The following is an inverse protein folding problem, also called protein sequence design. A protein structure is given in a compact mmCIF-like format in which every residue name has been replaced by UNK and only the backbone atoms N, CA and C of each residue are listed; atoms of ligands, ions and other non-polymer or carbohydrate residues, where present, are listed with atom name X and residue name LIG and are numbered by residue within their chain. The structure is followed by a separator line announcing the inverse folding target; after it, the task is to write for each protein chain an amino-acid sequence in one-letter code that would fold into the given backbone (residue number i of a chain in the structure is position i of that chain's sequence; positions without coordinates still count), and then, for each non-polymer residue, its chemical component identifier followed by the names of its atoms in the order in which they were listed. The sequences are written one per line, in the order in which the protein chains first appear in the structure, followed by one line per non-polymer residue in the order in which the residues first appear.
data_IF_073749749395
#
_entry.id   IF_073749749395
#
_cell.length_a   1.000
_cell.length_b   1.000
_cell.length_c   1.000
_cell.angle_alpha   90.00
_cell.angle_beta   90.00
_cell.angle_gamma   90.00
#
_symmetry.space_group_name_H-M   'P 1'
#
loop_
_entity.id
_entity.type
_entity.pdbx_description
1 polymer ?
#
# COMPACT_ATOMS: atom_id res chain seq x y z
N UNK A 1 17.81 -7.18 24.44
CA UNK A 1 16.83 -7.67 23.93
C UNK A 1 17.68 -8.75 22.73
N UNK A 2 16.63 -9.45 21.92
CA UNK A 2 17.21 -10.57 21.38
C UNK A 2 17.42 -9.93 20.19
N UNK A 3 18.27 -11.62 19.54
CA UNK A 3 18.40 -10.86 17.90
C UNK A 3 17.24 -10.54 17.05
N UNK A 4 16.11 -11.65 17.19
CA UNK A 4 14.85 -11.55 16.66
C UNK A 4 14.07 -10.34 16.75
N UNK A 5 14.09 -9.85 18.12
CA UNK A 5 13.38 -8.72 18.59
C UNK A 5 14.16 -7.35 18.00
N UNK A 6 15.48 -7.02 17.88
CA UNK A 6 15.96 -6.25 17.04
C UNK A 6 15.83 -6.21 15.19
N UNK A 7 15.84 -7.53 14.91
CA UNK A 7 15.36 -7.60 13.16
C UNK A 7 13.70 -7.28 13.39
N UNK A 8 12.83 -7.20 13.61
CA UNK A 8 11.45 -7.65 13.81
C UNK A 8 11.19 -5.86 13.78
N UNK A 9 11.70 -5.23 15.04
CA UNK A 9 11.64 -3.59 15.17
C UNK A 9 12.25 -2.58 14.35
N UNK A 10 13.10 -3.20 13.51
CA UNK A 10 14.13 -2.33 12.38
C UNK A 10 13.05 -2.73 11.15
N UNK A 11 12.39 -3.85 11.07
CA UNK A 11 11.51 -4.30 10.02
C UNK A 11 10.36 -3.32 9.77
N UNK A 12 9.91 -3.78 10.91
CA UNK A 12 8.65 -2.73 11.52
C UNK A 12 8.50 -1.35 11.41
N UNK A 13 10.22 -0.83 11.73
CA UNK A 13 10.33 1.02 11.48
C UNK A 13 10.56 1.29 10.44
N UNK A 14 11.17 0.44 9.24
CA UNK A 14 11.25 0.66 7.99
C UNK A 14 9.81 0.22 7.07
N UNK A 15 8.99 -0.36 7.29
CA UNK A 15 7.66 -0.50 6.83
C UNK A 15 6.85 0.84 7.48
N UNK A 16 6.52 0.98 8.02
CA UNK A 16 5.95 2.68 8.78
C UNK A 16 6.80 3.55 7.82
N UNK A 17 8.16 3.81 7.95
CA UNK A 17 8.54 4.83 7.20
C UNK A 17 8.40 5.20 5.53
N UNK A 18 8.50 4.06 5.19
CA UNK A 18 8.25 3.64 3.73
C UNK A 18 6.94 4.29 3.38
N UNK A 19 5.95 3.92 3.94
CA UNK A 19 4.68 4.15 3.81
C UNK A 19 4.37 5.94 4.36
N UNK A 20 4.98 6.66 5.14
CA UNK A 20 4.93 7.66 5.58
C UNK A 20 5.61 8.98 4.88
N UNK A 21 6.79 8.12 4.30
CA UNK A 21 7.57 8.69 3.03
C UNK A 21 6.59 9.13 1.80
N UNK A 22 5.62 8.20 1.05
CA UNK A 22 4.47 8.08 0.26
C UNK A 22 3.69 9.00 0.17
N UNK A 23 3.43 9.57 1.98
CA UNK A 23 2.52 10.60 2.31
C UNK A 23 3.17 12.18 1.94
N UNK A 24 4.42 12.20 2.07
CA UNK A 24 5.28 13.43 2.05
C UNK A 24 5.88 13.59 3.22
N UNK A 25 6.65 12.52 4.24
CA UNK A 25 7.41 12.61 5.06
C UNK A 25 8.55 12.12 4.73
N UNK A 26 9.46 13.55 4.90
CA UNK A 26 10.65 13.59 4.33
C UNK A 26 11.84 12.04 5.19
N UNK A 27 12.18 11.57 3.77
CA UNK A 27 12.73 10.47 4.24
C UNK A 27 13.37 9.82 3.62
N UNK A 28 14.64 9.01 3.55
CA UNK A 28 15.31 8.08 1.71
C UNK A 28 14.67 6.91 1.87
N UNK A 29 14.18 5.80 2.72
CA UNK A 29 13.10 5.05 2.81
C UNK A 29 12.07 5.26 2.34
N UNK A 30 11.81 4.97 0.86
CA UNK A 30 10.72 4.70 -0.18
C UNK A 30 10.51 3.35 -0.78
N UNK A 31 9.48 2.74 -0.98
CA UNK A 31 9.05 0.86 -1.16
C UNK A 31 7.81 1.05 -1.36
N UNK A 32 6.85 2.26 -1.57
CA UNK A 32 4.57 1.51 -1.41
C UNK A 32 4.47 2.68 -2.18
N UNK A 33 5.18 3.22 -3.31
CA UNK A 33 4.70 4.45 -4.11
C UNK A 33 3.24 3.63 -4.80
N UNK A 34 3.21 2.28 -5.06
CA UNK A 34 2.15 1.83 -6.02
C UNK A 34 1.56 0.90 -5.23
N UNK A 35 1.76 0.94 -3.88
CA UNK A 35 0.45 0.09 -2.79
C UNK A 35 -0.38 0.99 -2.14
N UNK A 36 -1.64 1.04 -2.27
CA UNK A 36 -2.76 1.74 -1.82
C UNK A 36 -2.30 1.76 -0.12
N UNK A 37 -2.00 2.93 0.74
CA UNK A 37 -1.85 3.06 2.13
C UNK A 37 -3.17 3.49 2.36
N UNK A 38 -3.22 2.75 3.76
CA UNK A 38 -4.55 3.02 5.20
C UNK A 38 -4.02 3.61 5.67
N UNK A 39 -4.63 5.33 5.70
CA UNK A 39 -3.71 6.49 6.99
C UNK A 39 -4.31 6.32 8.12
N UNK A 40 -5.51 5.18 8.79
CA UNK A 40 -5.83 5.27 10.26
C UNK A 40 -5.51 3.75 10.44
N UNK A 41 -5.12 2.60 9.75
CA UNK A 41 -4.56 1.54 10.21
C UNK A 41 -2.84 2.27 10.55
N UNK A 42 -1.94 2.87 9.73
CA UNK A 42 -0.43 3.47 9.98
C UNK A 42 -0.86 4.32 10.65
N UNK A 43 -1.70 5.22 11.15
CA UNK A 43 -1.39 6.49 12.57
C UNK A 43 -1.86 5.50 13.37
N UNK A 44 -2.26 4.03 14.12
CA UNK A 44 -2.18 3.64 15.25
C UNK A 44 -0.89 2.72 15.22
N UNK A 45 -0.75 1.63 14.38
CA UNK A 45 0.44 0.73 14.12
C UNK A 45 1.93 1.85 14.31
N UNK A 46 1.71 2.98 13.73
CA UNK A 46 3.40 4.41 14.00
C UNK A 46 3.13 4.84 15.68
N UNK A 47 1.85 4.76 16.33
CA UNK A 47 1.90 5.21 17.72
C UNK A 47 2.44 3.90 18.29
N UNK A 48 2.55 3.24 18.12
CA UNK A 48 2.60 1.66 18.90
C UNK A 48 4.68 1.39 18.43
N UNK A 49 5.15 2.07 17.90
CA UNK A 49 6.65 2.25 17.57
C UNK A 49 7.19 3.66 18.22
N UNK A 50 6.80 3.52 19.26
CA UNK A 50 6.96 5.03 19.90
C UNK A 50 8.55 5.13 20.67
N UNK A 51 9.50 4.07 20.36
CA UNK A 51 10.76 4.30 20.51
C UNK A 51 11.54 5.30 19.90
N UNK A 52 11.29 4.84 18.19
CA UNK A 52 11.60 6.41 17.39
C UNK A 52 11.00 7.45 17.46
N UNK A 53 11.60 8.16 18.21
CA UNK A 53 11.51 9.58 18.48
C UNK A 53 11.09 10.98 17.14
N UNK A 54 11.99 10.03 15.95
CA UNK A 54 11.89 11.31 14.91
C UNK A 54 10.72 11.25 13.81
N UNK A 55 10.25 9.21 13.97
CA UNK A 55 8.97 8.45 13.10
C UNK A 55 7.85 9.64 14.16
N UNK A 56 7.71 9.41 15.50
CA UNK A 56 7.11 9.76 16.26
C UNK A 56 6.21 10.97 15.64
N UNK A 57 7.74 11.89 16.24
CA UNK A 57 7.36 13.71 15.72
C UNK A 57 6.64 13.98 14.19
N UNK A 58 7.45 13.37 13.01
CA UNK A 58 7.12 13.79 11.79
C UNK A 58 6.03 13.10 11.41
N UNK A 59 5.48 12.10 12.20
CA UNK A 59 3.63 11.51 11.87
C UNK A 59 2.85 12.38 12.66
N UNK A 60 3.45 12.78 13.64
CA UNK A 60 2.37 13.64 14.49
C UNK A 60 2.07 15.40 13.75
N UNK A 61 3.03 15.69 13.34
CA UNK A 61 3.20 16.96 12.63
C UNK A 61 2.78 16.33 11.35
N UNK A 62 2.45 15.86 10.23
CA UNK A 62 1.89 15.10 9.34
C UNK A 62 0.46 15.35 9.75
N UNK A 63 0.12 14.76 10.75
CA UNK A 63 -1.27 14.28 11.24
C UNK A 63 -2.31 15.89 11.83
N UNK A 64 -1.29 16.73 12.44
CA UNK A 64 -1.58 18.41 12.90
C UNK A 64 -1.86 18.89 11.39
N UNK A 65 -1.03 19.11 10.32
CA UNK A 65 -1.25 19.43 9.13
C UNK A 65 -2.59 19.18 8.27
N UNK A 66 -2.54 17.69 8.35
CA UNK A 66 -3.15 16.94 7.36
C UNK A 66 -4.69 16.51 8.09
N UNK A 67 -5.14 16.65 9.25
CA UNK A 67 -6.32 16.47 10.00
C UNK A 67 -7.58 15.84 9.24
N UNK A 68 -8.08 17.31 7.71
CA UNK A 68 -9.20 16.82 7.20
C UNK A 68 -9.62 15.78 6.48
N UNK A 69 -7.78 14.74 6.26
CA UNK A 69 -7.56 13.67 5.38
C UNK A 69 -8.02 12.65 5.81
N UNK A 70 -8.06 12.36 7.56
CA UNK A 70 -8.08 11.90 8.39
C UNK A 70 -9.39 11.06 8.70
N UNK A 71 -10.14 10.35 9.52
CA UNK A 71 -11.34 9.62 9.62
C UNK A 71 -11.50 9.22 11.35
N UNK A 72 -12.03 10.56 12.35
CA UNK A 72 -12.17 9.85 13.80
C UNK A 72 -12.93 9.14 13.92
N UNK A 73 -13.80 8.38 12.95
CA UNK A 73 -14.36 7.21 12.64
C UNK A 73 -13.91 6.04 12.95
N UNK A 74 -13.22 5.68 11.62
CA UNK A 74 -11.75 4.85 11.35
C UNK A 74 -10.79 4.50 12.46
N UNK A 75 -9.91 5.69 13.54
CA UNK A 75 -9.24 5.85 14.02
C UNK A 75 -9.58 5.42 15.41
N UNK A 76 -11.17 5.50 15.99
CA UNK A 76 -12.04 5.19 16.57
C UNK A 76 -11.62 3.37 16.76
N UNK A 77 -12.45 2.91 15.08
CA UNK A 77 -12.95 2.06 14.96
C UNK A 77 -11.67 0.56 15.63
N UNK A 78 -10.70 1.17 14.59
CA UNK A 78 -9.82 0.22 14.77
C UNK A 78 -9.06 0.51 16.05
N UNK A 79 -8.75 1.29 16.74
CA UNK A 79 -8.29 1.39 18.03
C UNK A 79 -8.70 0.53 19.13
N UNK A 80 -10.17 0.86 18.85
CA UNK A 80 -10.89 -0.41 19.91
C UNK A 80 -10.74 -2.03 19.47
N UNK A 81 -10.06 -2.28 18.35
CA UNK A 81 -9.46 -3.46 18.07
C UNK A 81 -8.20 -3.62 18.29
N UNK A 82 -7.18 -2.84 18.78
CA UNK A 82 -6.14 -2.69 18.95
C UNK A 82 -5.59 -3.21 20.34
N UNK A 83 -4.84 -3.87 20.30
CA UNK A 83 -4.12 -4.71 21.42
C UNK A 83 -4.02 -3.63 22.67
N UNK A 84 -4.29 -3.42 24.21
CA UNK A 84 -4.22 -2.48 25.14
C UNK A 84 -2.97 -1.92 25.39
N UNK A 85 -1.92 -2.26 24.92
CA UNK A 85 -0.25 -1.30 24.55
C UNK A 85 -0.66 -0.58 23.45
N UNK A 86 -0.80 -0.84 22.37
CA UNK A 86 -0.93 -0.31 21.41
C UNK A 86 -2.32 0.83 21.19
N UNK A 87 -3.14 0.24 21.75
CA UNK A 87 -4.13 1.98 22.32
C UNK A 87 -3.63 2.38 23.19
N UNK A 88 -3.79 2.15 24.32
CA UNK A 88 -2.46 3.34 25.04
C UNK A 88 -1.33 4.26 24.36
N UNK A 89 -0.99 3.63 23.83
CA UNK A 89 0.56 4.34 22.77
C UNK A 89 -0.08 5.19 21.58
N UNK A 90 -1.36 5.39 21.01
CA UNK A 90 -2.13 5.72 20.15
C UNK A 90 -3.21 7.07 20.90
N UNK A 91 -3.50 6.57 22.13
CA UNK A 91 -4.28 7.35 23.06
C UNK A 91 -3.53 9.04 23.41
N UNK A 92 -1.64 8.50 23.08
CA UNK A 92 -1.23 9.45 23.76
C UNK A 92 -0.96 10.30 22.34
N UNK A 93 -0.85 9.62 21.52
CA UNK A 93 -0.28 10.19 20.06
C UNK A 93 -1.71 10.73 19.67
N UNK A 94 -2.89 10.36 19.86
CA UNK A 94 -3.95 11.67 19.28
C UNK A 94 -4.35 12.57 20.23
N UNK A 95 -3.83 12.34 21.53
CA UNK A 95 -3.88 13.75 22.48
C UNK A 95 -2.63 14.48 22.33
N UNK A 96 -1.86 14.14 21.35
CA UNK A 96 -1.14 15.31 20.95
C UNK A 96 -1.55 16.09 19.97
N UNK A 97 -2.09 15.48 18.83
CA UNK A 97 -2.70 15.48 17.54
C UNK A 97 -3.98 16.69 18.04
N UNK A 98 -4.92 16.49 18.63
CA UNK A 98 -5.71 16.85 19.54
C UNK A 98 -5.39 18.56 20.24
N UNK A 99 -4.46 18.24 21.17
CA UNK A 99 -3.76 19.68 21.42
C UNK A 99 -3.44 20.17 20.62
N UNK A 100 -2.98 20.47 19.50
CA UNK A 100 -1.82 20.86 18.84
C UNK A 100 -2.94 21.75 17.81
N UNK A 101 -3.75 20.50 16.87
CA UNK A 101 -4.68 20.79 15.81
C UNK A 101 -6.18 21.25 16.70
N UNK A 102 -6.59 21.05 17.74
CA UNK A 102 -7.71 21.44 18.37
C UNK A 102 -9.19 20.60 17.63
N UNK A 103 -8.63 19.33 17.49
CA UNK A 103 -9.48 17.87 16.91
C UNK A 103 -9.94 17.23 17.90
N UNK A 104 -11.15 16.96 17.53
CA UNK A 104 -11.80 15.43 18.41
C UNK A 104 -11.77 14.29 18.00
N UNK A 105 -10.41 14.30 17.87
CA UNK A 105 -9.63 12.52 18.10
C UNK A 105 -9.84 11.72 19.21
N UNK A 106 -10.12 10.29 18.83
CA UNK A 106 -10.07 9.49 20.36
C UNK A 106 -8.68 9.23 21.08
N UNK A 107 -8.47 10.61 21.95
CA UNK A 107 -7.36 10.77 22.87
C UNK A 107 -7.70 10.34 24.26
N UNK A 108 -6.53 9.93 24.44
CA UNK A 108 -6.47 9.49 25.90
C UNK A 108 -4.74 9.50 26.90
N UNK A 109 -4.69 10.08 27.89
CA UNK A 109 -3.43 10.37 28.74
C UNK A 109 -2.53 11.43 27.72
N UNK A 110 -1.57 12.10 28.48
CA UNK A 110 -0.62 13.10 28.55
C UNK A 110 -0.07 13.60 27.07
N UNK A 111 -0.62 14.36 26.37
CA UNK A 111 0.20 14.50 25.44
C UNK A 111 1.50 14.41 25.17
N UNK A 112 2.80 14.06 23.97
CA UNK A 112 3.31 14.37 23.74
C UNK A 112 4.15 16.00 23.92
N UNK A 113 5.60 16.26 24.32
CA UNK A 113 5.90 17.43 24.31
C UNK A 113 6.37 17.44 23.22
N UNK A 114 6.07 18.66 21.66
CA UNK A 114 6.74 19.00 21.20
C UNK A 114 7.86 19.78 20.71
N UNK A 115 8.64 19.30 20.83
CA UNK A 115 9.85 20.51 21.35
C UNK A 115 10.17 21.84 19.88
N UNK A 116 9.71 21.63 18.84
CA UNK A 116 9.67 22.70 17.83
C UNK A 116 8.65 21.89 16.89
N UNK A 117 7.70 22.90 16.31
CA UNK A 117 7.00 22.68 15.25
C UNK A 117 7.84 23.00 14.11
N UNK A 118 8.47 21.78 13.55
CA UNK A 118 8.79 21.75 12.15
C UNK A 118 8.05 22.54 11.23
N UNK A 119 8.37 23.67 10.22
CA UNK A 119 7.48 24.55 9.44
C UNK A 119 6.48 23.78 8.92
N UNK A 120 5.13 24.19 8.69
CA UNK A 120 3.92 23.59 8.00
C UNK A 120 4.50 22.62 6.90
N UNK A 121 4.23 21.29 7.47
CA UNK A 121 4.75 20.09 6.32
C UNK A 121 3.97 20.07 4.58
N UNK A 122 5.08 19.63 3.85
CA UNK A 122 4.53 19.75 2.77
C UNK A 122 3.65 18.93 3.19
N UNK A 123 1.94 19.38 1.51
CA UNK A 123 0.69 19.03 1.91
C UNK A 123 1.30 17.76 0.56
N UNK A 124 0.35 16.33 0.97
CA UNK A 124 0.76 15.04 0.34
C UNK A 124 0.21 15.59 -1.06
N UNK A 125 1.09 15.07 -2.52
CA UNK A 125 0.93 14.71 -3.67
C UNK A 125 0.06 13.49 -4.07
N UNK A 126 -1.67 14.24 -3.89
CA UNK A 126 -2.49 13.53 -3.17
C UNK A 126 -2.75 12.43 -5.23
N UNK A 127 -1.55 12.87 -6.16
CA UNK A 127 -1.70 12.74 -7.48
C UNK A 127 -0.89 10.90 -7.75
N UNK A 128 0.26 10.77 -6.20
CA UNK A 128 0.93 9.18 -5.82
C UNK A 128 -0.15 8.14 -5.97
N UNK A 129 0.49 7.21 -6.41
CA UNK A 129 -0.83 5.93 -6.83
C UNK A 129 -0.90 5.41 -5.52
N UNK A 130 -0.37 5.56 -4.28
CA UNK A 130 -0.43 5.00 -3.00
C UNK A 130 -1.23 5.67 -2.57
N UNK A 131 -1.50 6.83 -2.87
CA UNK A 131 -2.94 8.21 -1.79
C UNK A 131 -3.90 7.48 -2.15
N UNK A 132 -4.37 6.51 -3.23
CA UNK A 132 -5.84 6.77 -3.60
C UNK A 132 -6.69 6.99 -2.46
N UNK A 133 -6.61 6.50 -1.62
CA UNK A 133 -7.51 6.77 -0.29
C UNK A 133 -8.08 8.19 0.10
N UNK A 134 -6.77 9.13 0.16
CA UNK A 134 -6.82 10.42 0.80
C UNK A 134 -7.23 11.82 -1.36
N UNK A 135 -7.34 10.93 -2.08
CA UNK A 135 -7.83 11.41 -3.36
C UNK A 135 -9.36 10.79 -3.41
N UNK A 136 -9.60 9.50 -2.85
CA UNK A 136 -10.94 9.25 -2.97
C UNK A 136 -11.49 10.17 -1.68
N UNK A 137 -10.70 10.43 -0.74
CA UNK A 137 -11.64 11.33 0.21
C UNK A 137 -11.42 13.13 -0.12
N UNK A 138 -10.68 13.16 -0.55
CA UNK A 138 -10.73 14.64 -1.33
C UNK A 138 -11.89 14.73 -2.18
N UNK A 139 -12.20 13.33 -2.87
CA UNK A 139 -13.44 13.44 -3.71
C UNK A 139 -14.95 13.65 -3.61
N UNK A 140 -14.82 12.37 -2.79
CA UNK A 140 -16.33 12.10 -1.72
C UNK A 140 -16.60 12.44 -0.36
N UNK A 141 -15.13 12.96 0.45
CA UNK A 141 -15.83 13.10 1.40
C UNK A 141 -15.02 12.29 2.30
N UNK A 142 -14.11 12.22 3.53
CA UNK A 142 -13.67 11.44 4.36
C UNK A 142 -14.92 10.73 4.98
N UNK A 143 -15.59 9.64 4.62
CA UNK A 143 -16.96 9.12 4.36
C UNK A 143 -16.50 7.41 4.22
N UNK A 144 -17.53 7.03 5.08
CA UNK A 144 -17.57 5.64 4.46
C UNK A 144 -17.93 5.07 2.94
N UNK A 145 -17.96 6.18 2.47
CA UNK A 145 -18.42 5.61 0.64
C UNK A 145 -16.74 6.20 0.26
N UNK A 146 -15.94 6.84 0.38
CA UNK A 146 -14.77 7.04 0.20
C UNK A 146 -13.90 5.31 0.37
N UNK A 147 -14.14 4.99 1.81
CA UNK A 147 -13.53 3.75 2.05
C UNK A 147 -14.47 1.90 1.14
N UNK A 148 -15.40 2.24 0.93
CA UNK A 148 -16.16 1.34 -0.24
C UNK A 148 -15.69 1.55 -1.42
N UNK A 149 -15.23 2.85 -2.05
CA UNK A 149 -14.77 2.51 -3.72
C UNK A 149 -13.32 2.25 -3.46
N UNK A 150 -12.62 2.64 -2.28
CA UNK A 150 -11.01 2.09 -2.56
C UNK A 150 -11.25 0.64 -2.79
N UNK A 151 -12.37 -0.20 -1.92
CA UNK A 151 -11.82 -1.41 -1.56
C UNK A 151 -13.07 -2.32 -3.23
N UNK A 152 -13.72 -1.76 -3.12
CA UNK A 152 -14.14 -2.36 -4.71
C UNK A 152 -13.27 -1.88 -5.83
N UNK A 153 -12.52 -0.84 -5.88
CA UNK A 153 -11.28 -0.40 -6.94
C UNK A 153 -10.42 -1.47 -6.50
N UNK A 154 -9.94 -2.79 -5.89
CA UNK A 154 -8.88 -3.28 -5.94
C UNK A 154 -9.69 -4.58 -6.50
N UNK A 155 -10.88 -4.68 -6.47
CA UNK A 155 -11.42 -5.66 -7.41
C UNK A 155 -12.85 -5.47 -7.85
N UNK A 156 -12.37 -4.45 -8.86
CA UNK A 156 -13.97 -4.13 -9.68
C UNK A 156 -14.82 -4.83 -10.14
N UNK A 157 -14.51 -5.97 -10.57
CA UNK A 157 -15.36 -7.23 -11.14
C UNK A 157 -15.99 -7.72 -9.81
N UNK A 158 -15.20 -8.19 -9.20
CA UNK A 158 -15.82 -9.34 -7.86
C UNK A 158 -17.44 -8.39 -7.13
N UNK A 159 -18.31 -9.42 -7.20
CA UNK A 159 -19.15 -8.99 -5.93
C UNK A 159 -19.40 -9.03 -4.55
N UNK A 160 -19.55 -7.80 -3.58
CA UNK A 160 -18.80 -8.00 -2.39
C UNK A 160 -20.30 -7.92 -1.65
N UNK A 161 -20.22 -8.92 -0.92
CA UNK A 161 -21.44 -8.86 0.44
C UNK A 161 -21.53 -7.24 0.90
N UNK A 162 -22.35 -6.70 1.61
CA UNK A 162 -22.15 -5.79 2.78
C UNK A 162 -21.09 -6.21 4.04
N UNK A 163 -21.06 -7.50 4.48
CA UNK A 163 -20.30 -8.00 5.52
C UNK A 163 -18.92 -7.47 5.03
N UNK A 164 -18.37 -8.20 4.01
CA UNK A 164 -16.98 -7.99 3.06
C UNK A 164 -16.46 -6.74 3.32
N UNK A 165 -17.50 -5.25 3.36
CA UNK A 165 -16.68 -4.52 2.84
C UNK A 165 -17.16 -3.35 4.22
N UNK A 166 -17.45 -3.58 5.62
CA UNK A 166 -17.87 -3.11 6.69
C UNK A 166 -16.06 -3.75 7.59
N UNK A 167 -15.76 -4.41 7.82
CA UNK A 167 -14.54 -4.41 8.79
C UNK A 167 -13.16 -3.76 8.09
N UNK A 168 -12.93 -3.79 6.83
CA UNK A 168 -11.91 -3.30 5.71
C UNK A 168 -12.35 -1.92 5.61
N UNK A 169 -13.75 -1.35 5.38
CA UNK A 169 -13.70 0.15 5.45
C UNK A 169 -13.66 0.38 7.28
N UNK A 170 -13.72 -0.14 8.19
CA UNK A 170 -13.56 0.60 9.25
C UNK A 170 -14.99 1.58 9.92
N UNK A 171 -16.06 1.09 9.14
CA UNK A 171 -16.95 1.69 9.83
C UNK A 171 -18.35 0.36 9.93
N UNK A 172 -19.31 0.82 10.70
CA UNK A 172 -20.16 -0.09 11.29
C UNK A 172 -20.97 -0.37 10.03
N UNK A 173 -21.83 -1.74 10.01
CA UNK A 173 -22.33 -2.24 9.01
C UNK A 173 -23.88 -1.36 8.62
N UNK A 174 -24.35 -0.54 9.01
CA UNK A 174 -25.49 0.33 9.42
C UNK A 174 -25.18 1.56 8.46
N UNK A 175 -23.85 2.05 8.90
CA UNK A 175 -23.16 3.16 7.57
C UNK A 175 -21.98 2.56 6.40
N UNK A 176 -22.61 1.28 6.43
CA UNK A 176 -21.86 1.17 5.05
C UNK A 176 -22.85 1.04 4.06
N UNK A 177 -24.53 0.63 5.16
CA UNK A 177 -25.39 0.49 4.30
C UNK A 177 -25.58 1.50 3.68
N UNK A 178 -25.70 2.55 4.48
CA UNK A 178 -26.33 3.81 4.14
C UNK A 178 -25.63 4.16 2.71
N UNK A 179 -24.11 3.97 2.72
CA UNK A 179 -23.15 4.57 1.87
C UNK A 179 -23.24 3.57 0.82
N UNK A 180 -23.93 2.81 0.94
CA UNK A 180 -24.00 1.52 -0.23
C UNK A 180 -25.33 2.21 -1.32
N UNK A 181 -26.05 2.96 -0.37
CA UNK A 181 -27.53 3.28 -1.14
C UNK A 181 -27.53 4.15 -1.77
N UNK A 182 -26.59 5.14 -0.75
CA UNK A 182 -26.01 6.41 -1.94
C UNK A 182 -25.50 6.30 -3.11
N UNK A 183 -24.54 5.38 -3.42
CA UNK A 183 -23.63 5.33 -3.79
C UNK A 183 -24.73 4.50 -5.34
N UNK A 184 -24.92 3.81 -4.78
CA UNK A 184 -26.37 3.15 -5.74
C UNK A 184 -26.92 3.87 -6.36
N UNK A 185 -27.77 4.62 -5.64
CA UNK A 185 -28.55 5.68 -6.37
C UNK A 185 -28.08 6.78 -7.45
N UNK A 186 -27.08 7.13 -6.69
CA UNK A 186 -25.26 7.70 -7.39
C UNK A 186 -25.25 7.09 -9.01
N UNK A 187 -25.54 5.97 -9.06
CA UNK A 187 -24.88 5.28 -10.02
C UNK A 187 -23.58 4.78 -10.22
N UNK A 188 -22.75 4.48 -8.74
CA UNK A 188 -21.15 4.43 -8.90
C UNK A 188 -21.36 2.70 -8.17
N UNK A 189 -22.30 2.11 -7.69
CA UNK A 189 -22.62 0.55 -7.74
C UNK A 189 -23.62 0.12 -7.85
N UNK A 190 -23.73 -0.69 -8.51
CA UNK A 190 -24.59 -1.26 -9.24
C UNK A 190 -24.90 -2.94 -7.79
N UNK A 191 -26.11 -2.94 -7.74
CA UNK A 191 -26.54 -3.95 -6.93
C UNK A 191 -27.17 -5.47 -7.53
N UNK A 192 -26.96 -6.93 -6.85
CA UNK A 192 -27.13 -8.03 -8.08
C UNK A 192 -27.84 -8.58 -6.84
N UNK A 193 -28.97 -9.11 -7.40
CA UNK A 193 -29.78 -10.49 -6.18
C UNK A 193 -29.49 -11.36 -6.37
N UNK A 194 -28.88 -11.75 -5.17
CA UNK A 194 -28.22 -13.77 -4.73
C UNK A 194 -29.35 -14.02 -3.84
N UNK A 195 -29.76 -15.38 -4.46
CA UNK A 195 -30.74 -15.96 -3.41
C UNK A 195 -30.58 -15.58 -1.70
N UNK A 196 -29.55 -14.94 -0.99
CA UNK A 196 -29.54 -15.08 0.15
C UNK A 196 -28.79 -13.63 0.93
N UNK A 197 -28.47 -13.06 -0.04
CA UNK A 197 -28.18 -11.44 0.27
C UNK A 197 -27.73 -10.71 -0.59
N UNK A 198 -28.04 -9.21 -0.63
CA UNK A 198 -27.92 -8.31 -2.20
C UNK A 198 -25.92 -8.35 -2.53
N UNK A 199 -25.68 -8.33 -3.05
CA UNK A 199 -24.00 -8.55 -3.60
C UNK A 199 -23.90 -7.05 -4.29
N UNK A 200 -22.51 -6.37 -3.96
CA UNK A 200 -22.52 -4.75 -4.60
C UNK A 200 -21.31 -5.34 -5.54
N UNK A 201 -21.12 -4.15 -6.38
CA UNK A 201 -20.17 -4.24 -7.23
C UNK A 201 -20.05 -2.68 -7.59
N UNK A 202 -19.21 -2.33 -8.74
CA UNK A 202 -18.90 -0.91 -9.08
C UNK A 202 -19.56 -1.11 -10.63
N UNK A 203 -20.32 0.21 -10.75
CA UNK A 203 -21.15 0.05 -12.07
C UNK A 203 -20.89 0.31 -12.86
N UNK A 204 -19.41 0.97 -13.27
CA UNK A 204 -18.70 1.92 -14.34
C UNK A 204 -16.82 1.83 -13.68
N UNK A 205 -16.56 0.70 -13.48
CA UNK A 205 -15.23 0.87 -12.46
C UNK A 205 -13.80 1.32 -13.55
N UNK A 206 -13.95 1.49 -14.83
CA UNK A 206 -13.37 2.16 -16.04
C UNK A 206 -13.61 3.58 -15.96
N UNK A 207 -14.73 4.00 -15.75
CA UNK A 207 -14.77 5.48 -15.72
C UNK A 207 -14.20 6.04 -14.48
N UNK A 208 -14.47 5.61 -13.37
CA UNK A 208 -13.87 5.91 -11.90
C UNK A 208 -12.60 5.51 -11.95
N UNK A 209 -11.81 4.75 -12.49
CA UNK A 209 -10.59 4.57 -12.54
C UNK A 209 -10.02 5.93 -13.59
N UNK A 210 -10.16 6.39 -14.54
CA UNK A 210 -9.96 7.56 -15.30
C UNK A 210 -10.45 8.60 -14.77
N UNK A 211 -11.15 8.92 -13.83
CA UNK A 211 -11.22 10.10 -13.04
C UNK A 211 -10.76 9.73 -11.98
N UNK A 212 -9.91 8.86 -11.46
CA UNK A 212 -8.85 8.82 -10.31
C UNK A 212 -7.68 8.90 -11.37
N UNK A 213 -6.87 8.79 -12.40
CA UNK A 213 -5.76 8.55 -12.80
C UNK A 213 -5.50 7.65 -12.67
N UNK A 214 -3.75 7.34 -11.28
CA UNK A 214 -2.89 6.69 -11.10
C UNK A 214 -3.77 5.90 -9.65
N UNK A 215 -4.15 4.75 -10.24
CA UNK A 215 -4.36 3.68 -8.93
C UNK A 215 -3.18 3.18 -8.80
N UNK A 216 -3.22 2.74 -7.82
CA UNK A 216 -1.67 1.67 -6.85
C UNK A 216 -2.49 0.28 -7.70
N UNK A 217 -0.67 -0.54 -7.74
CA UNK A 217 -1.08 -1.90 -8.77
C UNK A 217 -1.45 -3.08 -7.26
N UNK A 218 -1.09 -2.52 -6.19
CA UNK A 218 -2.01 -3.41 -5.06
C UNK A 218 -2.88 -2.99 -3.90
N UNK A 219 -3.66 -3.12 -3.12
CA UNK A 219 -4.64 -2.53 -1.84
C UNK A 219 -4.07 -3.80 -0.54
N UNK A 220 -3.04 -3.56 -0.27
CA UNK A 220 -3.30 -4.47 0.97
C UNK A 220 -3.90 -3.96 2.00
N UNK A 221 -4.47 -5.46 2.77
CA UNK A 221 -5.58 -4.77 4.05
C UNK A 221 -4.30 -4.54 4.79
N UNK A 222 -3.65 -3.36 5.24
CA UNK A 222 -2.95 -3.05 6.16
C UNK A 222 -3.26 -3.33 7.90
N UNK A 223 -4.46 -3.30 8.02
CA UNK A 223 -5.24 -3.48 9.29
C UNK A 223 -4.77 -5.16 9.99
N UNK A 224 -5.03 -6.04 9.11
CA UNK A 224 -4.26 -7.14 9.69
C UNK A 224 -2.94 -7.22 9.49
N UNK A 225 -2.55 -6.87 8.46
CA UNK A 225 -0.88 -7.12 8.28
C UNK A 225 -0.51 -6.13 9.30
N UNK A 226 -0.56 -5.33 10.31
CA UNK A 226 -0.45 -4.58 10.97
C UNK A 226 -0.48 -5.41 12.52
N UNK A 227 -1.33 -5.88 12.59
CA UNK A 227 -2.01 -6.76 13.73
C UNK A 227 -0.62 -7.98 13.86
N UNK A 228 -0.62 -8.46 12.50
CA UNK A 228 0.21 -10.00 12.65
C UNK A 228 1.80 -9.25 13.19
N UNK A 229 1.86 -8.10 12.63
CA UNK A 229 3.68 -7.43 12.63
C UNK A 229 3.44 -7.62 14.17
N UNK A 230 2.64 -6.67 14.94
CA UNK A 230 2.61 -6.45 16.86
C UNK A 230 2.44 -7.44 17.71
N UNK A 231 1.89 -8.70 16.87
CA UNK A 231 2.23 -9.70 17.78
C UNK A 231 3.30 -10.38 17.57
N UNK A 232 3.77 -10.43 16.52
CA UNK A 232 5.38 -11.13 16.25
C UNK A 232 6.20 -10.20 16.98
N UNK A 233 6.14 -8.75 16.79
CA UNK A 233 7.41 -7.91 18.05
C UNK A 233 6.93 -8.09 19.34
N UNK A 234 5.78 -8.32 19.42
CA UNK A 234 5.18 -8.76 21.09
C UNK A 234 5.94 -10.14 21.35
N UNK A 235 5.97 -10.83 20.59
CA UNK A 235 6.61 -12.32 20.72
C UNK A 235 8.21 -12.09 20.93
N UNK A 236 8.46 -11.18 20.17
CA UNK A 236 9.83 -11.53 19.93
C UNK A 236 10.54 -11.12 21.26
N UNK A 237 9.85 -9.84 21.73
CA UNK A 237 10.30 -9.06 23.02
C UNK A 237 10.33 -9.79 23.89
N UNK A 238 8.99 -11.37 23.95
CA UNK A 238 9.14 -11.88 25.38
C UNK A 238 9.83 -13.20 25.19
N UNK A 239 10.75 -13.53 24.28
CA UNK A 239 11.32 -14.85 23.86
C UNK A 239 12.28 -15.42 24.42
N UNK A 240 12.86 -14.39 25.89
CA UNK A 240 13.53 -14.50 27.59
C UNK A 240 12.87 -16.18 27.91
N UNK A 241 13.55 -16.87 28.26
CA UNK A 241 13.05 -18.33 29.32
C UNK A 241 13.64 -19.57 28.66
N UNK A 242 13.14 -20.55 29.04
CA UNK A 242 13.23 -22.15 29.18
C UNK A 242 12.53 -22.52 27.54
N UNK A 243 13.17 -23.00 27.01
CA UNK A 243 13.11 -23.70 25.30
C UNK A 243 11.14 -23.93 25.35
N UNK A 244 10.55 -24.84 26.44
CA UNK A 244 9.33 -24.83 26.44
C UNK A 244 8.45 -23.76 26.58
N UNK A 245 8.76 -22.94 27.53
CA UNK A 245 7.57 -21.38 27.66
C UNK A 245 8.06 -20.71 26.01
N UNK A 246 9.32 -20.70 25.52
CA UNK A 246 8.99 -20.21 23.75
C UNK A 246 7.90 -20.87 22.95
N UNK A 247 7.77 -21.91 23.00
CA UNK A 247 7.09 -23.19 22.46
C UNK A 247 5.50 -22.32 22.64
N UNK A 248 5.12 -22.48 23.76
CA UNK A 248 3.94 -22.22 24.33
C UNK A 248 3.85 -21.08 23.70
N UNK A 249 4.61 -19.44 24.16
CA UNK A 249 4.43 -18.07 23.51
C UNK A 249 4.29 -17.99 21.80
N UNK A 250 4.93 -18.82 21.22
CA UNK A 250 4.91 -19.33 19.91
C UNK A 250 3.70 -19.27 19.23
N UNK A 251 3.12 -20.20 20.17
CA UNK A 251 1.62 -21.31 20.13
C UNK A 251 0.47 -20.14 20.06
N UNK A 252 0.58 -19.35 20.97
CA UNK A 252 -0.54 -18.38 21.34
C UNK A 252 -0.51 -17.68 20.84
N UNK A 253 0.79 -17.09 20.29
CA UNK A 253 0.94 -15.46 19.13
C UNK A 253 0.38 -16.25 17.94
N UNK A 254 0.78 -17.73 17.48
CA UNK A 254 0.06 -17.93 16.15
C UNK A 254 -1.03 -18.59 16.44
N UNK A 255 -2.24 -18.71 17.17
CA UNK A 255 -3.00 -19.25 17.36
C UNK A 255 -3.76 -17.84 17.59
N UNK A 256 -3.40 -16.13 17.94
CA UNK A 256 -3.74 -14.72 18.21
C UNK A 256 -4.00 -14.56 16.96
N UNK A 257 -2.72 -14.87 15.67
CA UNK A 257 -2.77 -14.19 14.44
C UNK A 257 -3.53 -14.62 12.99
N UNK A 258 -4.08 -16.08 13.35
CA UNK A 258 -4.86 -17.11 12.43
C UNK A 258 -6.12 -16.13 12.04
N UNK A 259 -7.10 -15.54 12.89
CA UNK A 259 -7.99 -14.81 11.82
C UNK A 259 -7.36 -13.69 10.68
N UNK A 260 -6.16 -13.45 11.31
CA UNK A 260 -5.76 -12.08 10.41
C UNK A 260 -5.04 -12.95 9.06
N UNK A 261 -4.09 -14.14 9.47
CA UNK A 261 -3.67 -14.98 8.29
C UNK A 261 -4.52 -15.18 7.18
N UNK A 262 -5.87 -15.77 7.73
CA UNK A 262 -7.07 -16.61 7.36
C UNK A 262 -7.44 -15.04 6.19
N UNK A 263 -7.65 -14.04 6.76
CA UNK A 263 -7.85 -13.20 6.01
C UNK A 263 -7.68 -12.22 5.09
N UNK A 264 -6.12 -12.45 5.28
CA UNK A 264 -5.06 -12.12 4.27
C UNK A 264 -4.73 -13.42 2.81
N UNK A 265 -5.31 -14.52 3.24
CA UNK A 265 -5.13 -15.92 2.65
C UNK A 265 -3.41 -16.45 2.80
N UNK A 266 -2.91 -15.93 3.33
CA UNK A 266 -1.64 -16.57 4.01
C UNK A 266 -1.29 -17.87 4.59
N UNK A 267 -0.77 -18.11 4.50
CA UNK A 267 -0.76 -20.03 4.96
C UNK A 267 0.33 -19.57 6.16
N UNK A 268 -0.46 -20.04 7.36
CA UNK A 268 0.14 -19.82 8.78
C UNK A 268 1.20 -20.71 8.81
N UNK A 269 2.41 -20.48 9.26
CA UNK A 269 3.46 -21.82 9.92
C UNK A 269 2.92 -22.83 10.36
N UNK A 270 3.23 -24.41 9.92
CA UNK A 270 2.27 -25.84 10.63
C UNK A 270 2.48 -25.66 12.12
N UNK A 271 1.87 -26.40 12.65
CA UNK A 271 1.97 -27.24 14.09
C UNK A 271 3.30 -26.58 14.62
N UNK A 272 3.25 -26.26 15.81
CA UNK A 272 4.64 -25.69 16.69
C UNK A 272 5.04 -26.85 17.35
N UNK A 273 6.42 -27.35 17.52
CA UNK A 273 7.11 -28.21 18.14
C UNK A 273 8.27 -27.82 18.69
N UNK A 274 9.01 -27.87 19.86
CA UNK A 274 10.36 -27.04 20.02
C UNK A 274 11.33 -27.02 19.10
N UNK A 275 11.06 -28.12 18.01
CA UNK A 275 11.96 -27.62 16.78
C UNK A 275 11.87 -27.10 15.45
N UNK A 276 10.75 -26.48 15.71
CA UNK A 276 10.06 -25.85 14.87
C UNK A 276 9.86 -24.60 14.79
N UNK A 277 9.84 -23.70 16.23
CA UNK A 277 9.94 -22.00 17.09
C UNK A 277 10.84 -21.63 15.81
N UNK A 278 12.07 -22.22 15.45
CA UNK A 278 13.09 -21.55 14.71
C UNK A 278 12.36 -20.90 13.37
N UNK A 279 11.58 -22.18 12.85
CA UNK A 279 11.02 -22.24 11.52
C UNK A 279 10.04 -21.30 11.82
N UNK A 280 9.27 -20.75 12.92
CA UNK A 280 8.53 -19.68 12.96
C UNK A 280 8.75 -18.16 13.20
N UNK A 281 9.77 -18.38 13.41
CA UNK A 281 10.81 -16.76 13.69
C UNK A 281 10.98 -17.05 12.65
N UNK A 282 11.73 -17.58 12.08
CA UNK A 282 12.39 -17.59 10.13
C UNK A 282 10.98 -17.15 9.06
N UNK A 283 9.67 -17.82 9.46
CA UNK A 283 8.38 -17.30 8.74
C UNK A 283 8.12 -15.74 9.07
N UNK A 284 8.55 -15.73 10.42
CA UNK A 284 7.91 -13.90 11.22
C UNK A 284 8.92 -13.06 10.78
N UNK A 285 10.11 -12.99 10.38
CA UNK A 285 10.93 -11.80 9.59
C UNK A 285 10.33 -12.29 7.94
N UNK A 286 10.50 -12.76 7.43
CA UNK A 286 10.23 -13.50 6.23
C UNK A 286 8.89 -12.60 5.81
N UNK A 287 7.65 -12.74 6.66
CA UNK A 287 6.15 -11.79 6.60
C UNK A 287 6.81 -10.72 6.94
N UNK A 288 7.50 -10.09 7.38
CA UNK A 288 7.89 -8.30 8.00
C UNK A 288 8.44 -8.22 6.32
N UNK A 289 9.84 -8.45 6.02
CA UNK A 289 10.46 -8.21 4.73
C UNK A 289 9.80 -8.12 3.80
N UNK A 290 8.35 -9.46 3.24
CA UNK A 290 7.96 -8.99 2.14
C UNK A 290 6.90 -7.86 2.54
N UNK A 291 6.27 -7.27 3.65
CA UNK A 291 5.68 -6.05 3.69
C UNK A 291 6.77 -4.75 3.38
N UNK A 292 8.14 -5.43 3.62
CA UNK A 292 9.19 -3.99 3.71
C UNK A 292 8.89 -3.90 2.13
N UNK A 293 9.52 -4.45 1.96
CA UNK A 293 9.81 -4.73 0.25
C UNK A 293 8.97 -4.04 -0.88
N UNK A 294 7.50 -3.95 -0.46
CA UNK A 294 6.34 -4.03 -1.47
C UNK A 294 6.12 -4.37 -2.22
N UNK A 295 7.19 -6.02 -2.65
CA UNK A 295 7.00 -6.86 -3.31
C UNK A 295 5.87 -8.37 -3.46
N UNK A 296 4.95 -8.17 -4.35
CA UNK A 296 4.79 -9.60 -4.52
C UNK A 296 6.04 -10.53 -5.18
N UNK A 297 6.26 -11.79 -4.46
CA UNK A 297 7.19 -12.37 -4.50
C UNK A 297 8.09 -12.63 -6.33
N UNK A 298 8.99 -12.20 -6.61
CA UNK A 298 9.51 -12.81 -7.61
C UNK A 298 11.29 -12.60 -7.39
N UNK A 299 12.18 -13.24 -6.80
CA UNK A 299 13.46 -13.20 -6.51
C UNK A 299 14.17 -12.85 -8.29
N UNK A 300 13.32 -11.93 -9.04
CA UNK A 300 14.72 -11.84 -10.69
C UNK A 300 15.00 -9.71 -9.71
N UNK A 301 16.53 -9.51 -10.00
CA UNK A 301 16.74 -8.38 -10.10
C UNK A 301 15.97 -7.38 -11.38
N UNK A 302 15.33 -6.51 -10.63
CA UNK A 302 13.88 -6.39 -12.26
C UNK A 302 15.63 -5.24 -13.09
N UNK A 303 14.91 -5.89 -13.82
CA UNK A 303 15.49 -4.76 -15.39
C UNK A 303 15.18 -3.34 -15.19
N UNK A 304 16.33 -2.25 -15.11
CA UNK A 304 16.65 -1.01 -15.59
C UNK A 304 16.40 -0.60 -16.27
N UNK A 305 15.83 0.11 -16.85
CA UNK A 305 15.49 0.59 -18.29
C UNK A 305 15.91 2.49 -18.60
N UNK A 306 17.06 2.29 -19.23
CA UNK A 306 17.69 3.87 -19.17
C UNK A 306 17.22 4.50 -20.86
N UNK A 307 16.42 5.70 -20.75
CA UNK A 307 15.89 6.07 -22.18
C UNK A 307 16.09 7.78 -21.89
N UNK A 308 17.25 7.97 -22.96
CA UNK A 308 17.56 9.08 -23.16
C UNK A 308 17.10 10.00 -24.55
N UNK A 309 16.38 11.53 -23.99
CA UNK A 309 16.55 11.63 -25.98
C UNK A 309 17.43 12.48 -26.18
N UNK A 310 17.92 12.76 -27.30
CA UNK A 310 19.35 12.76 -28.18
C UNK A 310 18.53 14.22 -28.63
N UNK A 311 19.78 15.39 -28.30
CA UNK A 311 19.48 16.47 -29.25
C UNK A 311 18.99 16.83 -30.70
N UNK A 312 19.39 15.57 -31.17
CA UNK A 312 18.67 15.21 -32.80
C UNK A 312 17.21 14.84 -32.47
N UNK A 313 16.37 14.81 -31.26
CA UNK A 313 15.27 14.29 -31.36
C UNK A 313 14.75 12.58 -31.24
N UNK A 314 16.16 11.86 -31.66
CA UNK A 314 16.30 10.82 -31.45
C UNK A 314 16.41 10.04 -30.22
N UNK A 315 15.63 8.50 -29.95
CA UNK A 315 16.07 8.20 -28.61
C UNK A 315 17.17 6.89 -28.73
N UNK A 316 17.97 7.18 -27.64
CA UNK A 316 18.50 5.95 -26.66
C UNK A 316 17.27 5.16 -25.88
N UNK A 317 17.50 3.63 -25.51
CA UNK A 317 16.85 2.55 -24.70
C UNK A 317 17.55 1.55 -24.11
N UNK A 318 18.03 1.19 -23.51
CA UNK A 318 18.91 0.29 -22.66
C UNK A 318 18.39 -0.27 -21.44
N UNK A 319 18.33 -1.85 -21.48
CA UNK A 319 18.02 -2.37 -20.23
C UNK A 319 19.90 -2.83 -19.66
N UNK A 320 19.18 -2.88 -18.25
CA UNK A 320 20.25 -3.38 -17.66
C UNK A 320 19.43 -4.85 -16.23
N UNK A 321 20.28 -5.78 -15.89
CA UNK A 321 20.02 -6.33 -14.65
C UNK A 321 21.57 -5.97 -13.57
N UNK A 322 21.02 -6.07 -12.58
CA UNK A 322 22.31 -6.31 -11.97
C UNK A 322 22.71 -7.34 -11.82
N UNK A 323 24.26 -7.62 -12.25
CA UNK A 323 25.59 -8.07 -12.98
C UNK A 323 25.46 -8.55 -14.64
N UNK A 324 24.60 -7.45 -15.13
CA UNK A 324 25.02 -7.82 -16.53
C UNK A 324 25.07 -6.80 -17.28
N UNK A 325 26.00 -6.81 -18.60
CA UNK A 325 25.99 -5.80 -19.68
C UNK A 325 24.69 -5.23 -19.67
N UNK A 326 24.69 -3.70 -20.00
CA UNK A 326 23.63 -3.02 -20.70
C UNK A 326 23.16 -3.55 -21.92
N UNK A 327 21.94 -4.00 -22.39
CA UNK A 327 21.93 -4.12 -23.47
C UNK A 327 20.88 -3.01 -24.34
N UNK A 328 21.01 -2.47 -25.99
CA UNK A 328 20.14 -1.96 -26.45
C UNK A 328 18.70 -2.60 -26.64
N UNK A 329 17.55 -1.95 -26.48
CA UNK A 329 16.29 -2.04 -26.99
C UNK A 329 15.75 -2.49 -27.89
N UNK A 330 16.80 -1.31 -28.60
CA UNK A 330 16.25 -1.15 -30.52
C UNK A 330 17.51 -1.66 -30.99
N UNK A 331 17.55 -1.92 -32.13
CA UNK A 331 18.56 -2.43 -32.66
C UNK A 331 19.65 -0.88 -33.40
N UNK A 332 18.47 -0.07 -33.80
CA UNK A 332 19.14 1.11 -34.28
C UNK A 332 18.33 2.76 -33.36
N UNK A 333 18.93 3.77 -33.38
CA UNK A 333 18.07 4.91 -32.64
C UNK A 333 16.68 5.20 -32.85
N UNK A 334 15.83 4.99 -31.95
CA UNK A 334 14.30 5.19 -32.25
C UNK A 334 14.00 6.26 -33.17
N UNK A 335 13.30 6.36 -33.69
CA UNK A 335 12.77 8.14 -34.52
C UNK A 335 11.35 8.89 -33.33
N UNK A 336 11.29 7.49 -32.68
CA UNK A 336 9.80 8.31 -31.76
C UNK A 336 9.59 7.74 -30.49
N UNK A 337 9.11 8.21 -28.91
CA UNK A 337 8.88 7.98 -28.14
C UNK A 337 7.97 6.68 -28.22
N UNK A 338 6.86 6.32 -29.24
CA UNK A 338 5.84 5.28 -29.44
C UNK A 338 6.99 4.09 -29.86
N UNK A 339 7.75 4.08 -30.34
CA UNK A 339 8.77 2.93 -30.73
C UNK A 339 9.90 2.61 -29.65
N UNK A 340 10.26 3.45 -28.67
CA UNK A 340 10.96 3.48 -27.27
C UNK A 340 9.80 2.59 -26.38
N UNK A 341 9.15 3.24 -26.14
CA UNK A 341 8.06 2.71 -25.37
C UNK A 341 7.50 1.16 -25.55
N UNK A 342 7.15 0.82 -27.16
CA UNK A 342 6.68 -0.48 -27.34
C UNK A 342 7.74 -1.27 -27.30
N UNK A 343 8.99 -1.35 -27.86
CA UNK A 343 10.47 -2.05 -26.88
C UNK A 343 10.28 -2.08 -25.69
N UNK A 344 10.53 -0.82 -25.15
CA UNK A 344 10.35 -1.64 -23.65
C UNK A 344 9.23 -2.00 -22.49
N UNK A 345 8.17 -2.11 -23.50
CA UNK A 345 6.92 -2.79 -22.58
C UNK A 345 6.88 -4.26 -23.23
N UNK A 346 7.31 -4.42 -24.58
CA UNK A 346 7.66 -6.02 -24.78
C UNK A 346 8.80 -5.92 -24.19
N UNK A 347 9.80 -5.78 -24.09
CA UNK A 347 10.53 -5.93 -22.73
C UNK A 347 10.17 -6.49 -21.75
N UNK A 348 9.79 -5.74 -20.93
CA UNK A 348 9.49 -5.83 -18.97
C UNK A 348 8.09 -6.74 -18.91
N UNK A 349 7.12 -6.90 -19.83
CA UNK A 349 6.38 -7.95 -20.15
C UNK A 349 6.39 -8.72 -20.12
N UNK A 350 6.82 -8.95 -21.83
CA UNK A 350 6.94 -10.93 -22.24
C UNK A 350 8.10 -11.49 -21.41
N UNK A 351 9.31 -11.08 -20.84
CA UNK A 351 10.28 -11.64 -19.81
C UNK A 351 9.56 -11.79 -18.61
N UNK A 352 8.28 -11.10 -18.23
CA UNK A 352 7.50 -11.87 -17.06
C UNK A 352 6.50 -12.35 -16.66
N UNK A 353 6.19 -13.08 -18.11
CA UNK A 353 4.76 -14.00 -18.32
C UNK A 353 4.49 -15.02 -19.20
N UNK A 354 4.25 -15.82 -18.08
CA UNK A 354 4.05 -17.24 -18.99
C UNK A 354 3.00 -17.43 -19.92
N UNK A 355 2.07 -16.40 -19.95
CA UNK A 355 0.82 -16.90 -20.64
C UNK A 355 1.39 -15.08 -21.86
N UNK A 356 0.83 -15.17 -23.08
CA UNK A 356 0.89 -14.72 -24.35
C UNK A 356 -0.09 -13.36 -23.73
N UNK A 357 0.85 -12.23 -24.12
CA UNK A 357 0.73 -10.98 -23.89
C UNK A 357 0.08 -10.49 -25.46
N UNK A 358 -1.57 -9.69 -25.69
CA UNK A 358 -1.69 -9.21 -27.17
C UNK A 358 -0.91 -7.96 -27.07
N UNK A 359 -0.10 -8.23 -28.63
CA UNK A 359 0.50 -7.45 -29.02
C UNK A 359 -0.49 -5.83 -29.37
N UNK A 360 -1.99 -5.88 -29.57
CA UNK A 360 -2.51 -4.72 -29.35
C UNK A 360 -2.68 -4.30 -28.10
N UNK A 361 -2.89 -4.71 -27.38
CA UNK A 361 -2.64 -4.14 -25.74
C UNK A 361 -1.28 -3.62 -25.56
N UNK A 362 -0.11 -3.92 -25.76
CA UNK A 362 1.06 -3.65 -25.78
C UNK A 362 1.07 -2.34 -26.92
N UNK A 363 0.46 -1.94 -28.08
CA UNK A 363 0.92 -0.55 -28.81
C UNK A 363 -0.11 0.14 -28.34
N UNK A 364 -1.42 -0.40 -27.82
CA UNK A 364 -1.98 0.83 -27.40
C UNK A 364 -1.79 1.59 -25.97
N UNK A 365 -0.96 0.62 -24.91
CA UNK A 365 -0.11 1.49 -23.40
C UNK A 365 1.12 1.99 -23.68
N UNK A 366 1.58 1.41 -24.77
CA UNK A 366 3.11 2.43 -25.11
C UNK A 366 2.79 3.77 -25.76
N UNK A 367 1.10 3.80 -26.68
CA UNK A 367 1.45 5.02 -26.87
C UNK A 367 1.14 6.04 -26.02
N UNK A 368 0.37 5.87 -24.76
CA UNK A 368 -0.09 6.46 -24.01
C UNK A 368 1.09 6.57 -22.59
N UNK A 369 2.06 5.69 -22.53
CA UNK A 369 3.28 6.00 -21.56
C UNK A 369 3.75 7.16 -22.55
N UNK A 370 4.50 7.18 -24.22
CA UNK A 370 4.65 7.67 -24.74
C UNK A 370 4.16 9.31 -24.96
N UNK A 371 3.18 9.17 -24.96
CA UNK A 371 2.56 10.38 -24.80
C UNK A 371 2.99 11.21 -23.23
N UNK A 372 2.37 10.69 -22.50
CA UNK A 372 1.84 10.71 -20.89
C UNK A 372 3.57 11.29 -20.26
N UNK A 373 4.28 10.57 -20.77
CA UNK A 373 5.69 10.69 -20.11
C UNK A 373 6.94 10.70 -20.94
N UNK A 374 7.16 10.27 -21.88
CA UNK A 374 8.30 9.72 -22.79
C UNK A 374 8.42 12.04 -23.31
N UNK A 375 7.00 11.99 -23.53
CA UNK A 375 6.94 13.42 -24.76
C UNK A 375 7.29 14.31 -23.68
N UNK A 376 6.85 14.72 -22.81
CA UNK A 376 7.46 15.59 -21.64
C UNK A 376 9.10 16.09 -21.76
N UNK A 377 9.65 15.27 -21.98
CA UNK A 377 10.93 14.79 -21.79
C UNK A 377 11.95 15.67 -23.20
N UNK A 378 12.35 16.46 -22.45
CA UNK A 378 13.15 18.28 -23.02
C UNK A 378 14.48 17.39 -24.14
N UNK A 379 15.01 17.52 -25.29
CA UNK A 379 16.07 17.10 -25.82
C UNK A 379 17.37 17.12 -24.58
N UNK A 380 18.01 16.00 -24.93
CA UNK A 380 19.17 15.47 -24.08
C UNK A 380 18.76 15.42 -22.82
N UNK A 381 17.85 15.22 -22.36
CA UNK A 381 17.10 14.86 -21.26
C UNK A 381 16.95 12.88 -20.88
N UNK A 382 17.45 12.39 -19.60
CA UNK A 382 17.53 11.36 -19.75
C UNK A 382 16.30 10.81 -18.60
N UNK A 383 16.13 9.72 -18.46
CA UNK A 383 14.91 9.19 -17.45
C UNK A 383 15.52 7.39 -17.12
N UNK A 384 14.65 7.25 -15.92
CA UNK A 384 14.98 5.41 -15.71
C UNK A 384 13.41 4.75 -15.17
N UNK A 385 13.63 3.16 -15.47
CA UNK A 385 12.24 3.12 -15.21
C UNK A 385 12.47 1.57 -14.94
N UNK A 386 11.74 0.93 -13.87
CA UNK A 386 12.26 -0.42 -13.31
C UNK A 386 11.14 -1.01 -14.21
N UNK A 387 11.66 -2.60 -14.49
CA UNK A 387 10.69 -2.90 -15.53
C UNK A 387 8.77 -3.53 -14.64
N UNK A 388 9.40 -3.44 -12.96
CA UNK A 388 8.12 -3.51 -12.10
C UNK A 388 7.36 -1.86 -12.29
N UNK A 389 7.82 -0.77 -12.53
CA UNK A 389 6.91 -0.32 -12.56
C UNK A 389 6.55 -0.33 -14.16
N UNK A 390 7.21 -0.69 -15.34
CA UNK A 390 6.58 -0.82 -16.63
C UNK A 390 5.62 -2.40 -16.86
N UNK A 391 5.69 -2.77 -16.00
CA UNK A 391 4.67 -3.78 -15.96
C UNK A 391 3.40 -3.51 -15.33
N UNK A 392 3.51 -2.68 -14.02
CA UNK A 392 2.34 -2.01 -13.44
C UNK A 392 1.74 -1.19 -14.03
N UNK A 393 2.78 -0.50 -14.74
CA UNK A 393 1.99 0.54 -15.64
C UNK A 393 0.95 0.50 -16.46
N UNK A 394 1.49 -1.29 -17.39
CA UNK A 394 0.82 -1.54 -18.61
C UNK A 394 0.01 -2.76 -17.79
N UNK A 395 -0.19 -3.28 -16.80
CA UNK A 395 -1.47 -4.27 -16.40
C UNK A 395 -2.56 -2.51 -16.06
N UNK A 396 -2.46 -1.76 -15.20
CA UNK A 396 -3.12 -1.06 -14.92
C UNK A 396 -3.77 -0.01 -16.38
N UNK A 397 -2.94 0.36 -17.16
CA UNK A 397 -3.81 0.78 -18.09
C UNK A 397 -4.35 -1.08 -19.26
N UNK A 398 -3.65 -1.61 -19.31
CA UNK A 398 -4.55 -2.91 -19.70
C UNK A 398 -5.51 -3.38 -19.01
N UNK A 399 -6.39 -2.73 -17.76
CA UNK A 399 -7.57 -3.14 -16.92
C UNK A 399 -8.24 -1.80 -17.58
N UNK A 400 -7.50 -0.58 -18.23
CA UNK A 400 -8.77 0.48 -18.20
C UNK A 400 -8.90 0.18 -19.78
N UNK A 401 -8.46 -0.77 -20.36
CA UNK A 401 -8.86 -0.97 -21.95
C UNK A 401 -9.86 -2.52 -22.10
N UNK A 402 -9.43 -3.59 -21.00
CA UNK A 402 -9.87 -4.71 -21.37
C UNK A 402 -11.23 -4.88 -20.77
N UNK A 403 -12.13 -3.54 -20.93
CA UNK A 403 -13.48 -3.82 -21.06
C UNK A 403 -14.16 -3.58 -22.28
N UNK A 404 -13.46 -3.66 -23.17
CA UNK A 404 -13.66 -3.74 -24.99
C UNK A 404 -12.91 -4.80 -25.80
N UNK A 405 -12.95 -5.83 -25.53
CA UNK A 405 -12.28 -7.17 -26.27
C UNK A 405 -13.72 -8.23 -26.54
#
# INVERSE_FOLDING_TARGET
MSRLSHELDGLALDLAWSQWTELGVDSIVRRHEWRAIDLEPLIIFTASRGSDSRLRAASIEWCIDNVPLASVFRLRNFAREASPKTRAAFGRYAATVKTYAGVSWPASGDPYALAHRLRPGRPPDLRRPALIQLRLRALVGVSARAEILKLMLASPERPLPKSALAGPAGYSKGRVAQALELLTAAGFVAVHASANRPLYRLARPADLARSLEWLPAAYPDWWPIFKVAETLIEYAHSTSGPPSARVDRAQAALSHIEPELRRLGIPGPRALEPRSVAAFEHWAVEFLERQVEGREGTRSSPAVYRLRRLASGAWEAFAATTGSEARALTAELANSADRVAQAMFADAVVASTEVAVDDAAIQVVSREFAYEVLRPLGAGQETTYTAEFVRRWFENRRRKYGATA
#
